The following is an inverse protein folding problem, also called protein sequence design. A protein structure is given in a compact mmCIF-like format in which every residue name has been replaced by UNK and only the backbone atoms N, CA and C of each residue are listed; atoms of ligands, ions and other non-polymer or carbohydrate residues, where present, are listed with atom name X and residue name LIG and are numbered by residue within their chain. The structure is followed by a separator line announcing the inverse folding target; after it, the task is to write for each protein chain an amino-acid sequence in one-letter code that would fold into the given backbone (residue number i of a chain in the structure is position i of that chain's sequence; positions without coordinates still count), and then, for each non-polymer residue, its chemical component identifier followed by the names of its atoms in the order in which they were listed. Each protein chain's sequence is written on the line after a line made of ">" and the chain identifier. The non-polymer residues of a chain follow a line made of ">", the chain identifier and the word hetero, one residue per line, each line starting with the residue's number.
data_IF_199448255045
#
_entry.id   IF_199448255045
#
_cell.length_a   1.000
_cell.length_b   1.000
_cell.length_c   1.000
_cell.angle_alpha   90.00
_cell.angle_beta   90.00
_cell.angle_gamma   90.00
#
_symmetry.space_group_name_H-M   'P 1'
#
loop_
_entity.id
_entity.type
_entity.pdbx_description
1 polymer ?
#
# COMPACT_ATOMS: atom_id res chain seq x y z
N UNK A 1 26.82 30.58 36.97
CA UNK A 1 26.93 28.86 36.52
C UNK A 1 25.76 28.29 35.72
N UNK A 2 26.03 28.21 34.66
CA UNK A 2 26.11 27.40 33.57
C UNK A 2 26.11 26.37 33.77
N UNK A 3 25.44 25.17 33.18
CA UNK A 3 25.81 24.60 32.14
C UNK A 3 24.77 24.54 31.60
N UNK A 4 25.75 24.10 30.18
CA UNK A 4 25.20 23.87 28.54
C UNK A 4 24.81 23.10 27.92
N UNK A 5 23.85 22.76 27.43
CA UNK A 5 23.91 21.03 26.65
C UNK A 5 23.31 21.01 25.47
N UNK A 6 24.37 20.48 25.13
CA UNK A 6 24.52 20.44 23.64
C UNK A 6 23.59 19.80 22.64
N UNK A 7 22.48 20.14 21.78
CA UNK A 7 21.93 19.23 20.74
C UNK A 7 22.58 18.92 19.82
N UNK A 8 22.65 17.62 20.10
CA UNK A 8 23.44 16.24 19.12
C UNK A 8 22.14 15.81 18.16
N UNK A 9 22.62 16.67 17.15
CA UNK A 9 21.75 15.66 15.97
C UNK A 9 21.95 14.41 15.23
N UNK A 10 20.91 13.28 15.26
CA UNK A 10 21.38 11.51 15.03
C UNK A 10 21.47 11.65 13.52
N UNK A 11 23.17 11.21 13.36
CA UNK A 11 23.52 10.48 12.45
C UNK A 11 22.58 9.84 11.95
N UNK A 12 22.78 9.55 10.56
CA UNK A 12 21.95 8.48 9.12
C UNK A 12 22.73 7.26 9.14
N UNK A 13 23.06 6.78 10.31
CA UNK A 13 24.15 5.60 9.85
C UNK A 13 23.87 4.02 10.87
N UNK A 14 22.62 3.78 11.79
CA UNK A 14 23.40 3.28 13.00
C UNK A 14 21.96 3.02 13.33
N UNK A 15 20.73 3.15 12.67
CA UNK A 15 19.63 2.24 12.94
C UNK A 15 19.50 0.84 12.09
N UNK A 16 20.13 0.76 11.55
CA UNK A 16 20.10 -0.53 10.45
C UNK A 16 20.25 -2.15 10.93
N UNK A 17 22.04 -1.95 12.03
CA UNK A 17 22.30 -2.81 12.66
C UNK A 17 22.23 -3.52 14.09
N UNK A 18 21.40 -2.91 14.60
CA UNK A 18 20.70 -2.68 15.84
C UNK A 18 19.37 -3.82 16.05
N UNK A 19 18.90 -3.49 14.72
CA UNK A 19 17.51 -4.55 14.65
C UNK A 19 17.45 -5.68 14.30
N UNK A 20 18.56 -6.53 14.21
CA UNK A 20 18.72 -7.64 13.61
C UNK A 20 18.82 -8.73 15.01
N UNK A 21 18.83 -8.27 16.64
CA UNK A 21 19.22 -8.75 17.05
C UNK A 21 17.61 -9.22 18.58
N UNK A 22 16.89 -8.64 18.47
CA UNK A 22 15.35 -8.36 19.29
C UNK A 22 14.10 -8.10 18.48
N UNK A 23 14.04 -8.65 17.11
CA UNK A 23 12.33 -8.24 16.63
C UNK A 23 12.03 -9.66 15.48
N UNK A 24 10.51 -10.05 16.19
CA UNK A 24 9.95 -11.52 15.27
C UNK A 24 9.87 -10.83 14.22
N UNK A 25 10.92 -11.07 13.26
CA UNK A 25 10.57 -10.47 11.81
C UNK A 25 10.32 -11.97 11.44
N UNK A 26 9.32 -11.64 10.58
CA UNK A 26 8.48 -13.35 10.04
C UNK A 26 9.86 -13.74 8.87
N UNK A 27 10.31 -14.94 8.79
CA UNK A 27 11.39 -15.56 7.86
C UNK A 27 10.99 -14.62 6.22
N UNK A 28 10.07 -14.34 6.07
CA UNK A 28 9.22 -13.97 4.79
C UNK A 28 9.68 -12.57 4.42
N UNK A 29 9.46 -11.42 5.72
CA UNK A 29 9.73 -10.13 5.61
C UNK A 29 11.80 -10.02 5.50
N UNK A 30 12.06 -10.66 6.44
CA UNK A 30 13.63 -11.42 6.87
C UNK A 30 14.15 -11.35 4.85
N UNK A 31 13.39 -11.99 4.54
CA UNK A 31 13.96 -12.45 2.85
C UNK A 31 14.04 -11.56 1.77
N UNK A 32 12.92 -10.89 2.32
CA UNK A 32 12.13 -10.05 1.42
C UNK A 32 13.23 -8.84 1.28
N UNK A 33 13.63 -8.07 2.65
CA UNK A 33 14.36 -7.43 2.99
C UNK A 33 15.77 -7.21 2.51
N UNK A 34 16.27 -8.51 2.26
CA UNK A 34 17.24 -8.75 1.96
C UNK A 34 17.94 -8.85 0.38
N UNK A 35 16.38 -9.24 -0.50
CA UNK A 35 16.52 -8.82 -1.60
C UNK A 35 16.74 -7.93 -2.04
N UNK A 36 15.83 -6.65 -1.12
CA UNK A 36 15.97 -5.19 -2.06
C UNK A 36 17.43 -5.05 -1.59
N UNK A 37 17.93 -5.27 -0.42
CA UNK A 37 19.24 -4.88 0.04
C UNK A 37 21.04 -5.46 -1.17
N UNK A 38 20.10 -6.36 -1.81
CA UNK A 38 21.05 -7.14 -2.78
C UNK A 38 20.71 -6.24 -4.24
N UNK A 39 19.99 -5.79 -4.55
CA UNK A 39 19.59 -5.07 -5.98
C UNK A 39 20.10 -3.80 -5.71
N UNK A 40 20.17 -3.15 -4.43
CA UNK A 40 21.24 -1.94 -4.63
C UNK A 40 22.81 -1.73 -4.78
N UNK A 41 23.40 -3.01 -5.22
CA UNK A 41 24.86 -2.37 -5.23
C UNK A 41 25.48 -2.53 -6.36
N UNK A 42 25.38 -1.89 -7.25
CA UNK A 42 26.10 -1.66 -8.52
C UNK A 42 26.35 -0.36 -9.26
N UNK A 43 26.48 0.58 -8.35
CA UNK A 43 27.79 1.85 -9.41
C UNK A 43 27.93 2.42 -7.77
N UNK A 44 29.65 2.27 -7.83
CA UNK A 44 30.57 2.55 -7.76
C UNK A 44 31.40 2.02 -7.45
N UNK A 45 32.51 2.50 -8.67
CA UNK A 45 34.25 2.78 -8.68
C UNK A 45 35.17 3.19 -10.25
N UNK A 46 34.94 3.68 -10.74
CA UNK A 46 36.33 4.33 -11.70
C UNK A 46 36.85 5.87 -11.53
N UNK A 47 37.75 6.34 -10.26
CA UNK A 47 38.29 7.36 -10.58
C UNK A 47 39.74 6.27 -11.05
N UNK A 48 40.68 7.02 -11.94
CA UNK A 48 41.99 6.60 -12.15
C UNK A 48 42.46 7.42 -13.66
N UNK A 49 42.55 8.61 -13.74
CA UNK A 49 43.50 8.78 -15.06
C UNK A 49 44.24 8.02 -15.65
N UNK A 50 44.40 8.19 -16.76
CA UNK A 50 45.76 8.99 -17.72
C UNK A 50 45.41 8.59 -19.18
N UNK A 51 45.37 9.46 -20.32
CA UNK A 51 45.61 9.37 -21.48
C UNK A 51 46.84 8.44 -22.51
N UNK A 52 46.16 8.06 -23.66
CA UNK A 52 47.02 7.97 -24.74
C UNK A 52 46.65 7.51 -25.59
N UNK A 53 46.57 8.28 -26.94
CA UNK A 53 46.00 7.46 -27.70
C UNK A 53 46.62 6.67 -29.04
N UNK A 54 45.79 5.66 -29.27
CA UNK A 54 45.98 5.08 -30.55
C UNK A 54 44.35 4.89 -31.68
N UNK A 55 44.36 4.71 -32.83
CA UNK A 55 43.47 4.47 -33.56
C UNK A 55 43.72 3.09 -34.06
N UNK A 56 42.27 2.81 -35.05
CA UNK A 56 41.23 2.05 -34.95
C UNK A 56 42.25 0.59 -35.49
N UNK A 57 41.07 -0.36 -35.30
CA UNK A 57 40.68 -1.65 -36.06
C UNK A 57 39.46 -1.95 -35.64
N UNK A 58 38.37 -2.06 -36.60
CA UNK A 58 37.43 -3.31 -37.33
C UNK A 58 36.62 -4.21 -36.06
N UNK A 59 35.37 -3.82 -36.03
CA UNK A 59 34.64 -5.06 -36.30
C UNK A 59 34.32 -5.71 -36.12
N UNK A 60 33.78 -6.59 -35.11
CA UNK A 60 33.30 -8.23 -35.37
C UNK A 60 31.57 -7.79 -34.53
N UNK A 61 30.42 -7.84 -34.95
CA UNK A 61 29.10 -7.78 -34.48
C UNK A 61 28.95 -9.58 -34.17
N UNK A 62 29.48 -9.13 -32.86
CA UNK A 62 28.73 -10.29 -32.04
C UNK A 62 27.13 -10.32 -31.73
N UNK A 63 26.30 -11.38 -33.02
CA UNK A 63 25.12 -11.48 -32.49
C UNK A 63 24.62 -12.16 -31.42
N UNK A 64 24.95 -11.32 -30.29
CA UNK A 64 24.13 -11.61 -29.01
C UNK A 64 22.75 -12.48 -29.62
N UNK A 65 22.28 -13.70 -29.26
CA UNK A 65 21.19 -14.08 -29.87
C UNK A 65 20.01 -13.93 -28.36
N UNK A 66 19.25 -13.55 -28.01
CA UNK A 66 18.25 -12.89 -26.98
C UNK A 66 18.17 -14.45 -26.43
N UNK A 67 18.54 -14.52 -25.08
CA UNK A 67 18.42 -15.50 -24.23
C UNK A 67 16.87 -15.50 -23.61
N UNK A 68 15.99 -16.43 -24.03
CA UNK A 68 14.71 -16.17 -23.77
C UNK A 68 14.38 -16.40 -22.33
N UNK A 69 13.49 -15.72 -21.54
CA UNK A 69 12.39 -15.94 -20.66
C UNK A 69 12.51 -16.90 -19.81
N UNK A 70 12.89 -16.67 -18.42
CA UNK A 70 13.04 -17.69 -17.69
C UNK A 70 11.87 -16.86 -16.65
N UNK A 71 11.44 -15.48 -17.18
CA UNK A 71 10.53 -14.37 -16.73
C UNK A 71 9.34 -14.97 -17.02
N UNK A 72 8.46 -15.45 -17.76
CA UNK A 72 7.51 -15.94 -18.23
C UNK A 72 6.95 -17.33 -17.77
N UNK A 73 7.42 -17.95 -17.50
CA UNK A 73 6.87 -19.42 -17.04
C UNK A 73 6.94 -18.84 -15.20
N UNK A 74 7.57 -18.52 -14.76
CA UNK A 74 7.27 -17.87 -13.02
C UNK A 74 6.29 -17.22 -13.12
N UNK A 75 6.26 -16.13 -13.65
CA UNK A 75 4.80 -14.87 -13.50
C UNK A 75 3.48 -15.97 -14.20
N UNK A 76 3.70 -16.57 -14.92
CA UNK A 76 2.41 -17.76 -15.46
C UNK A 76 1.82 -18.68 -13.97
N UNK A 77 3.17 -19.16 -13.54
CA UNK A 77 2.91 -20.19 -12.11
C UNK A 77 2.16 -19.48 -11.67
N UNK A 78 2.52 -17.86 -11.16
CA UNK A 78 1.79 -17.55 -10.07
C UNK A 78 0.93 -16.83 -10.72
N UNK A 79 0.08 -16.74 -11.59
CA UNK A 79 -1.18 -16.18 -11.78
C UNK A 79 -1.88 -16.89 -11.98
N UNK A 80 -1.26 -18.55 -12.28
CA UNK A 80 -2.36 -19.52 -11.93
C UNK A 80 -2.39 -19.81 -10.39
N UNK A 81 -2.08 -19.02 -9.13
CA UNK A 81 -2.38 -19.65 -7.98
C UNK A 81 -3.07 -18.57 -7.35
N UNK A 82 -3.64 -17.73 -8.49
CA UNK A 82 -4.70 -16.59 -7.74
C UNK A 82 -6.30 -16.84 -8.94
N UNK A 83 -7.11 -16.58 -8.15
CA UNK A 83 -8.24 -15.99 -9.44
C UNK A 83 -8.90 -14.63 -9.05
N UNK A 84 -8.94 -13.99 -10.22
CA UNK A 84 -9.26 -12.42 -9.99
C UNK A 84 -10.62 -12.52 -11.22
N UNK A 85 -11.24 -11.21 -11.05
CA UNK A 85 -12.11 -10.88 -11.82
C UNK A 85 -13.00 -9.77 -11.15
N UNK A 86 -14.01 -9.15 -11.85
CA UNK A 86 -14.87 -8.05 -11.34
C UNK A 86 -15.95 -8.89 -10.67
N UNK A 87 -16.54 -8.32 -9.77
CA UNK A 87 -17.75 -8.95 -9.43
C UNK A 87 -18.74 -7.19 -9.01
N UNK A 88 -19.43 -7.55 -8.58
CA UNK A 88 -21.32 -6.90 -8.19
C UNK A 88 -21.67 -7.10 -6.89
N UNK A 89 -21.92 -6.10 -5.92
CA UNK A 89 -23.00 -6.38 -4.84
C UNK A 89 -23.67 -5.96 -4.45
N UNK A 90 -24.48 -5.93 -3.41
CA UNK A 90 -25.69 -4.96 -3.02
C UNK A 90 -25.75 -3.97 -1.78
N UNK A 91 -25.82 -2.98 -1.98
CA UNK A 91 -25.79 -1.89 -0.78
C UNK A 91 -26.57 -1.26 -0.97
N UNK A 92 -27.79 -0.83 0.26
CA UNK A 92 -28.82 -0.37 0.32
C UNK A 92 -29.39 0.18 -0.74
N UNK A 93 -29.73 -0.97 -1.41
CA UNK A 93 -30.53 -1.28 -2.83
C UNK A 93 -30.10 -0.57 -4.04
N UNK A 94 -28.61 -0.72 -3.89
CA UNK A 94 -27.80 -0.21 -5.17
C UNK A 94 -26.61 -1.58 -5.45
N UNK A 95 -26.79 -1.47 -6.51
CA UNK A 95 -25.55 -2.18 -7.02
C UNK A 95 -24.01 -1.88 -6.66
N UNK A 96 -23.29 -2.40 -6.31
CA UNK A 96 -21.72 -1.99 -6.46
C UNK A 96 -20.89 -2.68 -7.37
N UNK A 97 -20.06 -1.85 -7.76
CA UNK A 97 -18.83 -2.63 -8.84
C UNK A 97 -17.47 -2.78 -7.94
N UNK A 98 -17.11 -3.64 -7.81
CA UNK A 98 -15.74 -3.96 -7.40
C UNK A 98 -14.59 -5.46 -8.33
N UNK A 99 -13.52 -5.32 -7.97
CA UNK A 99 -12.75 -5.90 -8.50
C UNK A 99 -11.94 -6.92 -7.37
N UNK A 100 -12.30 -8.24 -7.30
CA UNK A 100 -12.18 -9.36 -6.47
C UNK A 100 -11.16 -10.21 -6.94
N UNK A 101 -10.02 -10.16 -5.81
CA UNK A 101 -8.82 -11.56 -6.31
C UNK A 101 -8.49 -12.25 -5.24
N UNK A 102 -8.38 -13.20 -5.26
CA UNK A 102 -8.22 -14.86 -4.07
C UNK A 102 -7.27 -15.37 -4.64
N UNK A 103 -6.72 -16.61 -3.57
CA UNK A 103 -5.85 -17.89 -3.71
C UNK A 103 -6.66 -18.53 -3.91
N UNK A 104 -6.24 -19.44 -5.15
CA UNK A 104 -6.82 -20.61 -5.23
C UNK A 104 -6.78 -21.85 -3.93
N UNK A 105 -5.85 -21.49 -3.50
CA UNK A 105 -5.43 -22.60 -1.98
C UNK A 105 -6.74 -22.30 -1.44
N UNK A 106 -7.24 -23.91 -0.77
CA UNK A 106 -8.26 -24.39 0.36
C UNK A 106 -8.45 -23.31 1.19
N UNK A 107 -9.24 -22.89 2.64
CA UNK A 107 -9.50 -22.68 3.25
C UNK A 107 -9.61 -21.06 3.57
N UNK A 108 -10.74 -20.51 5.01
CA UNK A 108 -10.61 -19.28 4.49
C UNK A 108 -9.52 -18.64 4.80
N UNK A 109 -9.57 -17.83 4.41
CA UNK A 109 -7.98 -16.13 4.20
C UNK A 109 -8.74 -15.48 4.72
N UNK A 110 -7.77 -14.40 5.61
CA UNK A 110 -7.84 -13.01 5.68
C UNK A 110 -8.17 -11.90 4.52
N UNK A 111 -9.45 -11.08 4.83
CA UNK A 111 -9.82 -10.65 3.95
C UNK A 111 -9.17 -8.65 4.14
N UNK A 112 -8.75 -8.78 2.45
CA UNK A 112 -8.51 -7.02 2.49
C UNK A 112 -8.96 -5.91 1.50
N UNK A 113 -9.86 -5.04 2.43
CA UNK A 113 -10.91 -4.56 1.86
C UNK A 113 -9.63 -2.90 0.77
N UNK A 114 -9.87 -2.68 -0.28
CA UNK A 114 -8.67 -1.93 -0.60
C UNK A 114 -9.76 -0.73 -1.20
N UNK A 115 -9.14 0.17 -1.11
CA UNK A 115 -9.92 2.23 -1.45
C UNK A 115 -8.78 2.63 -2.28
N UNK A 116 -9.43 2.89 -3.67
CA UNK A 116 -8.57 3.40 -4.90
C UNK A 116 -8.48 4.98 -4.32
N UNK A 117 -7.54 5.10 -5.34
CA UNK A 117 -7.49 6.95 -5.18
C UNK A 117 -8.69 7.50 -5.91
N UNK A 118 -8.47 9.32 -6.25
CA UNK A 118 -9.28 9.78 -6.73
C UNK A 118 -9.85 9.89 -8.20
N UNK A 119 -9.14 9.07 -8.84
CA UNK A 119 -9.16 8.93 -10.12
C UNK A 119 -9.84 7.62 -10.48
N UNK A 120 -10.38 6.87 -9.70
CA UNK A 120 -11.63 5.71 -10.00
C UNK A 120 -10.73 4.49 -9.72
N UNK A 121 -11.66 3.24 -10.01
CA UNK A 121 -10.66 2.00 -9.80
C UNK A 121 -10.29 1.48 -10.97
N UNK A 122 -8.83 2.18 -11.45
CA UNK A 122 -7.85 1.87 -12.65
C UNK A 122 -7.35 0.47 -12.25
N UNK A 123 -5.80 0.21 -13.79
CA UNK A 123 -6.00 -1.00 -13.41
C UNK A 123 -4.50 -1.49 -12.62
N UNK A 124 -3.80 -0.59 -12.18
CA UNK A 124 -2.78 -0.39 -10.76
C UNK A 124 -3.85 -1.02 -9.50
N UNK A 125 -5.02 -0.63 -9.31
CA UNK A 125 -5.09 -1.02 -7.86
C UNK A 125 -5.81 -2.60 -8.25
N UNK A 126 -6.47 -2.92 -9.58
CA UNK A 126 -6.73 -4.33 -9.59
C UNK A 126 -5.22 -5.36 -10.09
N UNK A 127 -4.10 -4.49 -9.98
CA UNK A 127 -2.46 -5.34 -9.61
C UNK A 127 -2.37 -5.30 -8.30
N UNK A 128 -2.57 -4.24 -7.75
CA UNK A 128 -2.42 -4.75 -6.05
C UNK A 128 -3.43 -5.26 -5.48
N UNK A 129 -4.84 -5.79 -5.93
CA UNK A 129 -5.43 -6.79 -5.27
C UNK A 129 -4.98 -8.29 -5.53
N UNK A 130 -4.47 -8.77 -6.57
CA UNK A 130 -3.79 -9.47 -7.47
C UNK A 130 -2.28 -9.83 -6.82
N UNK A 131 -1.69 -8.86 -6.07
CA UNK A 131 -0.62 -8.96 -5.61
C UNK A 131 -0.56 -9.34 -4.17
N UNK A 132 -1.93 -8.53 -3.56
CA UNK A 132 -1.89 -9.15 -2.18
C UNK A 132 -2.98 -11.02 -1.92
N UNK A 133 -3.07 -11.15 -3.09
CA UNK A 133 -4.21 -12.69 -3.60
C UNK A 133 -2.45 -13.35 -3.39
N UNK A 134 -1.64 -13.13 -4.16
CA UNK A 134 -0.46 -14.19 -4.18
C UNK A 134 0.37 -14.37 -2.48
N UNK A 135 0.16 -13.09 -1.92
CA UNK A 135 0.42 -12.97 -0.24
C UNK A 135 -0.22 -13.74 0.46
N UNK A 136 -1.38 -14.08 0.13
CA UNK A 136 -2.54 -15.01 0.93
C UNK A 136 -3.73 -14.52 1.18
N UNK A 137 -4.12 -12.84 0.66
CA UNK A 137 -4.95 -12.49 0.83
C UNK A 137 -6.52 -12.27 -0.02
N UNK A 138 -7.48 -12.64 0.51
CA UNK A 138 -9.06 -12.58 -0.29
C UNK A 138 -8.83 -10.77 -0.55
N UNK A 139 -8.80 -10.44 -1.53
CA UNK A 139 -8.71 -8.77 -1.82
C UNK A 139 -10.07 -8.21 -2.53
N UNK A 140 -10.85 -7.46 -2.43
CA UNK A 140 -11.88 -6.86 -2.85
C UNK A 140 -11.38 -5.37 -2.97
N UNK A 141 -11.50 -4.40 -4.23
CA UNK A 141 -10.87 -3.40 -4.65
C UNK A 141 -12.60 -2.84 -4.70
N UNK A 142 -13.01 -1.94 -4.25
CA UNK A 142 -14.46 -1.36 -4.48
C UNK A 142 -14.24 -0.27 -5.13
N UNK A 143 -15.48 0.27 -6.49
CA UNK A 143 -15.27 0.92 -7.75
C UNK A 143 -16.06 2.23 -6.32
N UNK A 144 -15.54 3.13 -5.91
CA UNK A 144 -16.30 4.35 -4.89
C UNK A 144 -17.27 4.84 -6.36
N UNK A 145 -17.17 4.69 -7.56
CA UNK A 145 -17.89 5.59 -8.40
C UNK A 145 -19.12 4.33 -8.59
N UNK A 146 -19.22 3.73 -8.61
CA UNK A 146 -20.71 2.45 -8.73
C UNK A 146 -22.03 3.21 -8.76
N UNK A 147 -22.19 4.08 -8.03
CA UNK A 147 -23.34 5.17 -7.81
C UNK A 147 -23.12 6.36 -8.84
N UNK A 148 -22.94 6.18 -9.75
CA UNK A 148 -22.11 7.31 -10.85
C UNK A 148 -22.40 6.38 -11.80
N UNK A 149 -22.46 5.02 -11.71
CA UNK A 149 -21.80 4.16 -13.36
C UNK A 149 -20.58 3.15 -13.36
N UNK A 150 -19.91 3.39 -12.69
CA UNK A 150 -18.28 3.09 -12.41
C UNK A 150 -17.45 3.82 -13.26
N UNK A 151 -16.21 3.33 -12.37
CA UNK A 151 -15.05 4.06 -13.08
C UNK A 151 -15.19 4.40 -14.78
N UNK A 152 -15.24 3.33 -15.32
CA UNK A 152 -15.26 3.54 -16.86
C UNK A 152 -16.79 3.78 -17.67
N UNK A 153 -17.55 4.22 -17.12
CA UNK A 153 -18.46 5.16 -17.57
C UNK A 153 -18.20 6.66 -17.75
N UNK A 154 -16.89 7.13 -17.43
CA UNK A 154 -16.36 8.36 -17.72
C UNK A 154 -15.66 8.74 -18.72
N UNK A 155 -15.24 9.14 -19.25
CA UNK A 155 -14.68 10.01 -21.09
C UNK A 155 -13.50 10.53 -20.09
N UNK A 156 -13.17 10.83 -19.03
CA UNK A 156 -12.20 11.96 -18.72
C UNK A 156 -12.25 11.75 -16.70
N UNK A 157 -10.88 12.27 -16.56
CA UNK A 157 -10.06 12.41 -15.31
C UNK A 157 -10.99 13.35 -14.35
N UNK A 158 -11.32 14.29 -15.48
CA UNK A 158 -12.01 15.96 -14.96
C UNK A 158 -13.24 15.40 -13.92
N UNK A 159 -13.90 14.80 -15.31
CA UNK A 159 -15.49 14.55 -15.02
C UNK A 159 -15.57 13.36 -13.62
N UNK A 160 -14.74 12.44 -13.27
CA UNK A 160 -14.18 11.13 -11.97
C UNK A 160 -14.12 11.90 -11.31
N UNK A 161 -13.48 12.81 -11.29
CA UNK A 161 -12.99 14.08 -10.08
C UNK A 161 -14.32 14.35 -9.35
N UNK A 162 -14.76 15.49 -9.98
CA UNK A 162 -16.23 15.83 -10.49
C UNK A 162 -17.00 14.94 -9.38
N UNK A 163 -17.63 13.77 -9.81
CA UNK A 163 -18.71 12.49 -9.55
C UNK A 163 -18.24 12.11 -8.19
N UNK A 164 -17.34 12.24 -8.35
CA UNK A 164 -16.51 11.21 -6.80
C UNK A 164 -16.60 12.77 -6.10
N UNK A 165 -16.31 13.33 -5.81
CA UNK A 165 -16.65 14.97 -5.00
C UNK A 165 -18.14 14.94 -4.61
N UNK A 166 -19.24 14.71 -5.70
CA UNK A 166 -20.91 14.42 -5.56
C UNK A 166 -21.21 13.48 -4.59
N UNK A 167 -20.05 12.94 -4.51
CA UNK A 167 -20.92 11.49 -3.35
C UNK A 167 -20.67 12.29 -2.02
N UNK A 168 -21.40 12.14 -1.12
CA UNK A 168 -21.11 12.52 0.44
C UNK A 168 -19.81 11.07 1.09
N UNK A 169 -19.08 11.93 1.62
CA UNK A 169 -18.12 10.82 2.34
C UNK A 169 -18.90 9.78 3.20
N UNK A 170 -20.04 9.92 3.71
CA UNK A 170 -20.56 8.90 4.80
C UNK A 170 -20.96 7.94 4.16
N UNK A 171 -21.43 8.34 2.71
CA UNK A 171 -21.85 7.41 1.40
C UNK A 171 -20.49 6.30 1.45
N UNK A 172 -19.60 7.84 0.99
CA UNK A 172 -18.52 6.53 0.37
C UNK A 172 -17.58 5.32 1.83
N UNK A 173 -18.28 5.76 2.99
CA UNK A 173 -17.79 5.03 3.98
C UNK A 173 -18.82 4.09 3.91
N UNK A 174 -19.94 3.88 3.81
CA UNK A 174 -21.07 3.42 3.47
C UNK A 174 -20.64 2.37 2.70
N UNK A 175 -20.14 2.53 1.41
CA UNK A 175 -20.42 1.61 0.64
C UNK A 175 -18.89 1.03 0.69
N UNK A 176 -17.51 1.75 0.88
CA UNK A 176 -16.83 0.69 1.68
C UNK A 176 -16.71 -0.42 2.69
N UNK A 177 -17.94 0.20 3.88
CA UNK A 177 -18.44 -1.10 4.92
C UNK A 177 -19.45 -2.23 4.28
N UNK A 178 -19.71 -1.89 3.36
CA UNK A 178 -20.37 -3.10 2.29
C UNK A 178 -19.30 -4.01 2.05
N UNK A 179 -18.35 -3.02 1.07
CA UNK A 179 -17.25 -4.22 0.59
C UNK A 179 -16.64 -4.54 2.01
N UNK A 180 -16.86 -4.72 3.19
CA UNK A 180 -16.09 -5.28 4.55
C UNK A 180 -17.17 -6.22 4.62
N UNK A 181 -18.57 -6.42 4.55
CA UNK A 181 -19.83 -6.92 4.87
C UNK A 181 -19.95 -8.46 3.96
N UNK A 182 -19.44 -8.06 2.11
CA UNK A 182 -19.44 -8.36 1.44
C UNK A 182 -18.10 -9.65 1.27
N UNK A 183 -17.04 -9.03 1.88
CA UNK A 183 -16.04 -9.94 1.69
C UNK A 183 -16.03 -11.15 3.14
N UNK A 184 -16.55 -10.49 3.93
CA UNK A 184 -17.19 -11.26 5.42
C UNK A 184 -17.87 -12.20 5.02
N UNK A 185 -19.16 -12.26 3.77
CA UNK A 185 -20.11 -13.24 3.94
C UNK A 185 -19.98 -14.34 2.71
N UNK A 186 -18.01 -14.04 2.27
CA UNK A 186 -17.59 -15.00 0.89
C UNK A 186 -17.29 -16.46 2.12
N UNK A 187 -17.58 -17.56 1.96
CA UNK A 187 -16.99 -18.79 2.23
C UNK A 187 -15.69 -19.07 2.21
N UNK A 188 -14.93 -18.80 1.41
CA UNK A 188 -13.52 -18.77 1.53
C UNK A 188 -12.70 -17.53 2.27
N UNK A 189 -13.69 -16.39 3.07
CA UNK A 189 -12.63 -15.50 3.68
C UNK A 189 -13.34 -15.88 5.53
N UNK A 190 -11.92 -15.63 6.17
CA UNK A 190 -12.19 -15.60 7.40
C UNK A 190 -12.99 -14.07 8.05
N UNK A 191 -13.88 -14.42 8.27
CA UNK A 191 -14.82 -13.26 8.37
C UNK A 191 -14.68 -12.24 9.99
N UNK A 192 -13.52 -12.76 10.30
CA UNK A 192 -13.09 -11.96 11.92
C UNK A 192 -11.91 -11.31 11.76
N UNK A 193 -11.33 -11.63 10.11
CA UNK A 193 -9.90 -11.50 9.82
C UNK A 193 -10.22 -10.29 8.64
N UNK A 194 -10.59 -9.36 8.69
CA UNK A 194 -10.66 -8.40 7.50
C UNK A 194 -9.75 -7.35 8.25
N UNK A 195 -9.46 -6.44 7.28
CA UNK A 195 -8.51 -5.42 7.36
C UNK A 195 -8.76 -4.15 5.99
N UNK A 196 -8.62 -3.49 6.08
CA UNK A 196 -8.91 -2.45 4.54
C UNK A 196 -7.40 -1.69 5.03
N UNK A 197 -6.88 -1.38 3.36
CA UNK A 197 -6.02 -0.36 2.61
C UNK A 197 -6.72 0.21 1.98
N UNK A 198 -5.99 1.61 1.94
CA UNK A 198 -6.73 2.94 0.72
C UNK A 198 -5.25 3.45 0.71
N UNK A 199 -5.82 4.63 -0.78
CA UNK A 199 -4.59 5.79 -1.12
C UNK A 199 -5.27 6.83 -1.25
N UNK A 200 -4.37 8.13 -0.60
CA UNK A 200 -4.93 9.00 -1.34
C UNK A 200 -6.32 9.39 -1.27
N UNK A 201 -7.14 9.40 -1.80
CA UNK A 201 -8.52 9.92 -1.41
C UNK A 201 -9.36 8.26 -0.27
N UNK A 202 -8.65 7.20 -0.85
CA UNK A 202 -9.04 6.00 -0.21
C UNK A 202 -8.60 6.22 1.02
N UNK A 203 -6.85 6.79 1.33
CA UNK A 203 -6.43 6.39 2.65
C UNK A 203 -7.48 7.55 3.40
N UNK A 204 -7.81 8.45 2.97
CA UNK A 204 -8.95 9.25 4.15
C UNK A 204 -9.85 8.58 4.51
N UNK A 205 -10.61 7.96 3.62
CA UNK A 205 -11.72 6.96 3.79
C UNK A 205 -11.08 5.63 4.53
N UNK A 206 -10.59 5.10 4.21
CA UNK A 206 -9.90 3.74 5.11
C UNK A 206 -9.60 4.44 6.65
N UNK A 207 -9.04 5.54 7.09
CA UNK A 207 -8.49 6.45 8.30
C UNK A 207 -10.37 6.47 8.99
N UNK A 208 -11.28 6.59 8.22
CA UNK A 208 -12.83 6.64 8.73
C UNK A 208 -13.30 6.18 8.75
N UNK A 209 -13.10 4.54 8.10
CA UNK A 209 -13.49 3.46 8.33
C UNK A 209 -13.40 2.71 9.70
N UNK A 210 -11.75 2.84 9.86
CA UNK A 210 -11.31 2.52 10.99
C UNK A 210 -11.72 3.10 12.62
N UNK A 211 -12.26 4.69 12.26
CA UNK A 211 -12.84 5.31 13.37
C UNK A 211 -14.03 4.60 13.36
N UNK A 212 -14.63 4.02 12.38
CA UNK A 212 -16.53 3.99 12.70
C UNK A 212 -16.68 2.70 12.46
N UNK A 213 -16.04 1.89 12.34
CA UNK A 213 -15.82 0.37 12.12
C UNK A 213 -15.17 -0.17 12.90
N UNK A 214 -15.65 -0.73 14.00
CA UNK A 214 -15.08 -1.68 15.15
C UNK A 214 -14.70 -3.12 14.43
N UNK A 215 -15.53 -3.92 13.02
CA UNK A 215 -15.33 -5.05 12.86
C UNK A 215 -14.57 -5.35 11.92
N UNK A 216 -13.46 -3.81 11.60
CA UNK A 216 -12.03 -4.05 11.03
C UNK A 216 -11.00 -4.66 11.89
N UNK A 217 -10.31 -5.94 11.69
CA UNK A 217 -8.82 -5.51 12.52
C UNK A 217 -7.74 -5.29 12.32
N UNK A 218 -7.19 -4.57 10.96
CA UNK A 218 -5.95 -3.68 10.54
C UNK A 218 -6.85 -2.36 10.08
N UNK A 219 -5.69 -1.65 9.88
CA UNK A 219 -5.71 -0.62 8.52
C UNK A 219 -4.68 -0.10 8.49
N UNK A 220 -4.61 0.41 7.11
CA UNK A 220 -3.22 0.38 6.06
C UNK A 220 -3.77 1.92 5.22
N UNK A 221 -3.80 3.01 5.73
CA UNK A 221 -4.14 4.35 5.00
C UNK A 221 -2.88 4.91 4.64
N UNK A 222 -2.66 5.32 3.16
CA UNK A 222 -1.49 5.34 2.36
C UNK A 222 -2.18 6.77 2.19
N UNK A 223 -0.87 8.22 2.14
CA UNK A 223 -1.27 9.37 2.21
C UNK A 223 -2.39 9.93 2.65
N UNK A 224 -3.07 9.36 3.39
CA UNK A 224 -4.81 10.26 3.41
C UNK A 224 -4.62 10.84 4.11
N UNK A 225 -5.88 11.80 4.39
CA UNK A 225 -6.32 12.67 5.26
C UNK A 225 -6.58 12.07 6.28
N UNK A 226 -5.86 12.65 7.34
CA UNK A 226 -6.35 12.39 8.71
C UNK A 226 -7.90 12.32 8.89
N UNK A 227 -8.45 11.66 10.10
CA UNK A 227 -9.32 11.89 10.80
C UNK A 227 -9.68 13.29 11.97
N UNK A 228 -10.82 13.73 12.06
CA UNK A 228 -10.94 14.68 12.94
C UNK A 228 -10.28 14.28 14.26
N UNK A 229 -9.67 15.15 15.01
CA UNK A 229 -9.02 14.58 15.82
C UNK A 229 -10.08 14.21 17.40
N UNK A 230 -10.94 14.85 17.43
CA UNK A 230 -12.04 14.33 18.23
C UNK A 230 -12.73 12.99 17.98
N UNK A 231 -12.61 11.95 16.79
CA UNK A 231 -13.07 10.85 16.34
C UNK A 231 -12.08 10.10 16.62
N UNK A 232 -10.97 10.62 17.22
CA UNK A 232 -9.47 9.66 17.68
C UNK A 232 -10.44 8.62 18.66
N UNK A 233 -10.87 8.95 19.89
CA UNK A 233 -11.42 8.33 20.57
C UNK A 233 -12.16 7.08 20.40
N UNK A 234 -12.87 6.76 18.89
CA UNK A 234 -13.49 6.30 18.79
C UNK A 234 -12.70 5.21 17.92
N UNK A 235 -11.67 4.85 17.29
CA UNK A 235 -10.82 4.32 17.18
C UNK A 235 -10.26 3.03 17.74
N UNK A 236 -11.00 1.81 17.66
CA UNK A 236 -10.82 0.52 18.28
C UNK A 236 -9.54 -0.28 17.31
N UNK A 237 -9.41 0.39 15.77
CA UNK A 237 -8.44 -0.45 15.35
C UNK A 237 -6.97 -0.42 14.86
N UNK A 238 -6.05 -1.19 15.01
CA UNK A 238 -4.63 -1.15 14.50
C UNK A 238 -4.59 -0.14 13.60
N UNK A 239 -3.63 0.83 13.10
CA UNK A 239 -3.28 1.82 12.08
C UNK A 239 -1.62 1.79 11.83
N UNK A 240 -1.39 1.38 10.58
CA UNK A 240 -0.45 2.18 9.70
C UNK A 240 -0.12 2.94 8.70
N UNK A 241 0.13 4.28 9.12
CA UNK A 241 -0.09 5.04 8.99
C UNK A 241 0.91 5.35 7.73
N UNK A 242 1.14 5.14 6.47
CA UNK A 242 1.98 5.35 5.14
C UNK A 242 2.23 6.87 4.66
N UNK A 243 3.04 7.53 5.15
CA UNK A 243 3.12 8.80 4.95
C UNK A 243 4.35 9.10 3.67
N UNK A 244 3.59 9.89 2.53
CA UNK A 244 4.85 10.68 1.89
C UNK A 244 5.61 11.78 2.47
N UNK A 245 6.94 11.60 2.15
CA UNK A 245 7.60 12.89 2.82
C UNK A 245 7.52 14.52 2.30
N UNK A 246 7.63 14.33 1.28
CA UNK A 246 7.72 15.66 0.53
C UNK A 246 6.12 16.15 0.51
N UNK A 247 5.00 14.98 0.96
CA UNK A 247 3.56 16.12 0.74
C UNK A 247 3.45 16.58 1.99
N UNK A 248 3.52 18.41 1.90
CA UNK A 248 3.54 18.79 2.86
C UNK A 248 1.68 19.34 3.23
N UNK A 249 1.14 19.18 2.63
CA UNK A 249 -0.46 19.13 2.76
C UNK A 249 -0.86 18.14 3.85
N UNK A 250 -0.54 16.90 3.15
CA UNK A 250 -0.73 15.59 4.12
C UNK A 250 -0.30 15.40 5.30
N UNK A 251 1.06 15.81 5.88
CA UNK A 251 1.99 16.11 6.67
C UNK A 251 1.68 17.14 7.87
N UNK A 252 0.98 17.86 7.17
CA UNK A 252 0.61 19.21 8.30
C UNK A 252 -0.42 18.35 9.47
N UNK A 253 -1.05 17.81 9.25
CA UNK A 253 -2.32 17.03 10.47
C UNK A 253 -1.13 15.76 11.13
N UNK A 254 -0.34 15.31 10.66
CA UNK A 254 0.83 14.36 11.11
C UNK A 254 0.44 14.06 12.62
N UNK A 255 1.54 15.09 12.99
CA UNK A 255 1.90 15.38 14.91
C UNK A 255 0.60 15.56 15.37
N UNK A 256 -0.12 16.49 15.33
CA UNK A 256 -1.32 16.32 15.52
C UNK A 256 -2.38 15.32 15.96
N UNK A 257 -2.48 14.38 14.68
CA UNK A 257 -3.10 13.18 15.08
C UNK A 257 -2.34 12.06 15.83
N UNK A 258 -1.10 12.15 15.70
CA UNK A 258 0.15 10.94 16.64
C UNK A 258 -0.34 11.33 17.76
N UNK A 259 -0.38 12.66 18.24
CA UNK A 259 -0.27 13.22 19.85
C UNK A 259 -1.77 12.60 20.51
N UNK A 260 -2.77 12.84 19.23
CA UNK A 260 -4.21 12.23 20.02
C UNK A 260 -4.17 10.77 20.08
N UNK A 261 -3.33 10.29 19.25
CA UNK A 261 -3.94 8.42 19.31
C UNK A 261 -3.12 8.08 20.40
N UNK A 262 -1.53 8.47 20.89
CA UNK A 262 -1.00 8.72 21.85
C UNK A 262 -1.39 8.67 23.27
N UNK A 263 -2.31 9.97 23.29
CA UNK A 263 -3.15 10.04 24.78
C UNK A 263 -4.26 9.28 24.66
N UNK A 264 -5.18 8.94 23.81
CA UNK A 264 -6.29 7.90 23.72
C UNK A 264 -5.65 6.44 24.22
N UNK A 265 -4.08 6.11 24.03
CA UNK A 265 -3.04 4.76 23.93
C UNK A 265 -3.96 4.05 23.01
N UNK A 266 -3.75 4.43 22.02
CA UNK A 266 -4.51 3.80 20.47
C UNK A 266 -3.19 2.80 19.97
N UNK A 267 -3.75 2.01 18.94
CA UNK A 267 -2.50 0.98 18.59
C UNK A 267 -1.98 1.68 17.31
N UNK A 268 -0.75 2.41 16.97
CA UNK A 268 -0.75 2.83 15.72
C UNK A 268 0.87 2.75 15.48
N UNK A 269 1.28 2.85 13.85
CA UNK A 269 2.86 3.14 13.23
C UNK A 269 2.28 4.09 12.73
N UNK A 270 3.25 5.02 12.25
CA UNK A 270 3.49 5.69 11.11
C UNK A 270 4.94 5.66 10.13
N UNK A 271 5.08 5.75 9.35
CA UNK A 271 6.28 5.40 8.62
C UNK A 271 6.11 6.70 7.69
N UNK A 272 6.89 7.41 7.42
CA UNK A 272 7.23 8.61 6.28
C UNK A 272 8.67 8.21 5.30
N UNK A 273 8.44 8.11 3.82
CA UNK A 273 9.65 8.20 2.80
C UNK A 273 10.16 9.31 2.64
N UNK A 274 11.02 9.89 3.17
CA UNK A 274 11.69 11.06 2.85
C UNK A 274 12.03 11.23 1.63
N UNK A 275 11.93 12.69 0.71
CA UNK A 275 11.56 12.59 -0.88
C UNK A 275 10.43 12.08 -1.52
N UNK A 276 9.93 11.02 -1.37
CA UNK A 276 8.70 10.53 -2.11
C UNK A 276 7.41 11.39 -2.13
N UNK A 277 6.84 11.69 -3.04
CA UNK A 277 5.71 12.59 -3.07
C UNK A 277 4.46 12.13 -2.80
N UNK A 278 3.99 12.69 -2.80
CA UNK A 278 2.09 12.44 -3.02
C UNK A 278 1.53 11.17 -4.07
N UNK A 279 1.43 9.87 -3.73
CA UNK A 279 0.98 8.93 -4.61
C UNK A 279 2.20 8.08 -5.10
N UNK A 280 3.34 8.11 -4.35
CA UNK A 280 4.25 7.60 -4.53
C UNK A 280 4.70 6.08 -4.74
N UNK A 281 3.34 5.34 -4.23
CA UNK A 281 3.48 4.04 -4.19
C UNK A 281 2.48 3.53 -5.82
N UNK A 282 2.18 4.39 -6.81
CA UNK A 282 1.65 3.93 -7.92
C UNK A 282 2.37 3.91 -8.90
N UNK A 283 2.83 3.20 -9.32
CA UNK A 283 3.82 2.67 -10.44
C UNK A 283 3.44 3.29 -11.64
N UNK A 284 2.31 3.81 -12.15
CA UNK A 284 1.52 4.15 -13.64
C UNK A 284 1.88 5.64 -13.89
N UNK A 285 1.83 5.94 -12.20
CA UNK A 285 1.55 7.65 -12.23
C UNK A 285 3.68 7.97 -12.07
N UNK A 286 3.87 9.53 -12.33
CA UNK A 286 4.95 9.86 -12.58
C UNK A 286 5.76 10.36 -11.22
N UNK A 287 4.69 10.29 -10.47
CA UNK A 287 5.73 10.39 -8.94
C UNK A 287 5.67 9.09 -8.29
N UNK A 288 5.46 7.96 -9.09
CA UNK A 288 6.38 6.91 -8.38
C UNK A 288 7.88 6.54 -7.92
N UNK A 289 8.01 6.04 -6.57
CA UNK A 289 9.32 6.52 -5.80
C UNK A 289 9.79 4.54 -5.95
N UNK A 290 10.28 3.74 -6.27
CA UNK A 290 10.42 2.34 -6.40
C UNK A 290 10.89 1.50 -5.01
N UNK A 291 11.91 2.53 -4.13
CA UNK A 291 12.04 1.85 -3.00
C UNK A 291 11.08 2.35 -1.98
N UNK A 292 10.71 3.58 -1.78
CA UNK A 292 9.43 3.63 -0.75
C UNK A 292 8.74 2.66 -1.24
N UNK A 293 8.03 2.55 -2.59
CA UNK A 293 6.59 1.42 -2.62
C UNK A 293 7.39 -0.09 -2.13
N UNK A 294 8.36 -0.29 -2.27
CA UNK A 294 9.22 -1.85 -1.88
C UNK A 294 8.59 -1.75 -0.18
N UNK A 295 9.60 -0.76 0.51
CA UNK A 295 10.05 -0.46 1.79
C UNK A 295 8.12 -0.52 2.27
N UNK A 296 7.36 0.35 1.85
CA UNK A 296 5.95 0.81 2.55
C UNK A 296 5.18 -0.45 1.67
N UNK A 297 5.59 -1.38 0.86
CA UNK A 297 4.71 -2.67 1.08
C UNK A 297 4.83 -3.79 1.95
N UNK A 298 5.99 -4.12 1.87
CA UNK A 298 7.04 -4.65 2.98
C UNK A 298 6.07 -4.04 4.50
N UNK A 299 6.01 -3.42 4.85
CA UNK A 299 5.79 -2.59 5.78
C UNK A 299 4.06 -3.36 6.40
N UNK A 300 3.36 -2.74 4.99
CA UNK A 300 1.97 -3.03 4.59
C UNK A 300 1.67 -4.98 5.08
N UNK A 301 2.67 -5.59 4.42
CA UNK A 301 2.40 -7.30 4.64
C UNK A 301 2.82 -7.23 6.10
N UNK A 302 3.86 -6.80 7.00
CA UNK A 302 4.27 -7.26 8.52
C UNK A 302 3.10 -6.66 8.98
N UNK A 303 2.26 -5.65 8.89
CA UNK A 303 1.28 -4.92 9.50
C UNK A 303 0.11 -6.08 9.63
N UNK A 304 -0.71 -6.41 8.69
CA UNK A 304 -1.23 -7.54 7.62
C UNK A 304 -0.95 -8.48 8.71
N UNK A 305 0.45 -9.39 8.45
CA UNK A 305 0.54 -11.02 8.69
C UNK A 305 0.43 -10.63 10.58
N UNK A 306 0.76 -9.43 11.56
CA UNK A 306 0.72 -9.41 12.58
C UNK A 306 -0.68 -9.21 13.26
N UNK A 307 -1.89 -8.77 12.41
CA UNK A 307 -2.85 -8.44 12.87
C UNK A 307 -4.03 -8.66 12.15
N UNK A 308 -3.95 -9.86 11.00
CA UNK A 308 -5.01 -10.64 10.08
C UNK A 308 -4.49 -12.06 10.20
N UNK A 309 -2.77 -12.87 10.39
CA UNK A 309 -2.99 -14.21 10.67
C UNK A 309 -2.97 -14.34 11.99
N UNK A 310 -3.10 -15.69 12.13
CA UNK A 310 -2.90 -16.25 13.18
C UNK A 310 -1.45 -16.50 13.53
N UNK A 311 -1.05 -16.18 14.78
CA UNK A 311 -0.18 -15.71 15.62
C UNK A 311 0.19 -17.45 15.90
#
# INVERSE_FOLDING_TARGET
>A
MKDNESIRSPGIATGLVTDIGTGNLSRRAFLARLAILAGGSAVVMACGTQATAIAPSRTSASTAKPRPAATTEAAASEEAMIESGPVEFEADGRTLLGYLSRPVLPGPHPGVLLVHENRGLLPHFLDVTRRLAREGYVTLAVDMLSRKGGTDSFADTGAMLSALRGIPTDQIVEDGNAGVRYLQDQPYVDRSRVGAMGFCFGGGIVWRMAVGNPELRAAVPFYGSAPTLEDVSNLQVPVLGIYAGADARINAGVPGLESALKAEGKIFRFVSYPGANHAFFNDTGSRYHPQAAGEAWLETLEWFEDHLMDS
#
